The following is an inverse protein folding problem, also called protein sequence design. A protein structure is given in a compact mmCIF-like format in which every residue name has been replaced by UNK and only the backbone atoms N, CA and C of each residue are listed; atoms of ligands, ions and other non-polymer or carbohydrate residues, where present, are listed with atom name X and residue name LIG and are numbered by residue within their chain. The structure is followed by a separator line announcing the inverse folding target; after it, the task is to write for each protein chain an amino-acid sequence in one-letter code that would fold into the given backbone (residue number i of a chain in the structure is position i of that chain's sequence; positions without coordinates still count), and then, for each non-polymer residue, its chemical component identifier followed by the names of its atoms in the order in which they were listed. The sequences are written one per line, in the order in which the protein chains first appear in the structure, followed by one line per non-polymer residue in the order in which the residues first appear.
data_IF_648245529260
#
_entry.id   IF_648245529260
#
_cell.length_a   1.000
_cell.length_b   1.000
_cell.length_c   1.000
_cell.angle_alpha   90.00
_cell.angle_beta   90.00
_cell.angle_gamma   90.00
#
_symmetry.space_group_name_H-M   'P 1'
#
loop_
_entity.id
_entity.type
_entity.pdbx_description
1 polymer ?
#
# COMPACT_ATOMS: atom_id res chain seq x y z
N UNK A 1 -3.84 -4.97 17.85
CA UNK A 1 -3.81 -3.72 17.56
C UNK A 1 -2.43 -3.51 16.60
N UNK A 2 -1.38 -3.44 17.30
CA UNK A 2 -0.08 -3.28 15.96
C UNK A 2 0.06 -2.39 15.12
N UNK A 3 0.19 -2.94 14.00
CA UNK A 3 0.37 -2.00 12.82
C UNK A 3 -0.37 -0.60 12.79
N UNK A 4 -1.48 -1.34 13.05
CA UNK A 4 -2.48 0.21 12.66
C UNK A 4 -2.15 1.70 13.61
N UNK A 5 -2.16 0.93 15.12
CA UNK A 5 -2.23 1.62 15.92
C UNK A 5 -0.57 2.13 15.58
N UNK A 6 0.60 1.62 15.35
CA UNK A 6 1.64 2.37 15.14
C UNK A 6 1.67 3.22 14.26
N UNK A 7 1.04 3.03 12.79
CA UNK A 7 0.99 4.05 11.68
C UNK A 7 0.28 5.26 12.50
N UNK A 8 -0.58 5.32 13.07
CA UNK A 8 -1.66 6.06 13.32
C UNK A 8 -0.86 7.52 14.21
N UNK A 9 -0.10 6.86 15.25
CA UNK A 9 0.65 7.43 15.70
C UNK A 9 1.56 7.91 15.40
N UNK A 10 2.14 7.36 14.32
CA UNK A 10 3.45 8.04 12.98
C UNK A 10 2.79 9.06 12.54
N UNK A 11 1.81 9.04 11.94
CA UNK A 11 1.25 10.32 11.23
C UNK A 11 0.73 11.14 12.45
N UNK A 12 0.40 11.49 13.70
CA UNK A 12 0.12 12.43 14.34
C UNK A 12 1.47 12.94 14.68
N UNK A 13 2.86 11.76 14.85
CA UNK A 13 4.06 12.86 15.08
C UNK A 13 4.35 13.66 14.13
N UNK A 14 3.84 13.54 13.20
CA UNK A 14 4.20 14.24 11.94
C UNK A 14 2.77 15.27 11.51
N UNK A 15 2.42 15.61 12.80
CA UNK A 15 1.51 17.03 12.63
C UNK A 15 0.12 16.30 12.32
N UNK A 16 -0.24 15.38 11.59
CA UNK A 16 -1.03 15.11 11.02
C UNK A 16 -2.31 14.53 12.39
N UNK A 17 -3.43 15.22 11.99
CA UNK A 17 -4.52 15.11 12.87
C UNK A 17 -5.27 13.41 12.48
N UNK A 18 -4.70 12.68 12.52
CA UNK A 18 -5.73 11.34 11.68
C UNK A 18 -5.99 10.81 13.00
N UNK A 19 -7.30 10.90 12.91
CA UNK A 19 -7.89 10.23 14.46
C UNK A 19 -8.50 8.49 13.68
N UNK A 20 -7.72 7.73 14.51
CA UNK A 20 -7.87 6.29 13.86
C UNK A 20 -9.49 6.16 14.06
N UNK A 21 -9.93 5.66 13.02
CA UNK A 21 -11.14 5.37 12.98
C UNK A 21 -11.50 3.96 13.61
N UNK A 22 -12.30 4.10 14.72
CA UNK A 22 -12.66 3.01 15.67
C UNK A 22 -14.02 2.81 15.71
N UNK A 23 -14.32 2.35 13.57
CA UNK A 23 -15.51 2.51 13.41
C UNK A 23 -15.08 0.70 13.38
N UNK A 24 -16.30 0.15 14.01
CA UNK A 24 -16.57 -1.42 13.88
C UNK A 24 -16.58 -1.87 12.72
N UNK A 25 -16.06 -3.08 12.42
CA UNK A 25 -16.06 -3.61 11.13
C UNK A 25 -17.52 -4.10 10.40
N UNK A 26 -18.26 -4.31 11.02
CA UNK A 26 -19.67 -4.67 10.92
C UNK A 26 -20.05 -3.10 10.15
N UNK A 27 -19.77 -2.25 10.80
CA UNK A 27 -20.26 -0.65 10.81
C UNK A 27 -20.40 -0.43 9.18
N UNK A 28 -18.59 -1.00 8.79
CA UNK A 28 -17.87 -0.54 7.96
C UNK A 28 -18.42 -1.12 6.90
N UNK A 29 -19.01 -2.45 7.23
CA UNK A 29 -19.22 -3.42 5.67
C UNK A 29 -20.72 -3.14 5.27
N UNK A 30 -21.50 -2.34 6.80
CA UNK A 30 -23.02 -2.09 5.90
C UNK A 30 -22.72 -1.34 5.27
N UNK A 31 -21.94 0.05 5.99
CA UNK A 31 -22.33 1.14 4.93
C UNK A 31 -21.48 0.90 4.05
N UNK A 32 -20.62 -0.22 3.55
CA UNK A 32 -19.94 -0.32 2.36
C UNK A 32 -21.25 -1.36 1.15
N UNK A 33 -21.87 -1.96 1.71
CA UNK A 33 -22.88 -2.60 1.20
C UNK A 33 -23.92 -1.82 0.77
N UNK A 34 -24.44 -0.74 1.91
CA UNK A 34 -25.29 0.38 1.61
C UNK A 34 -25.25 1.80 0.72
N UNK A 35 -23.83 1.60 0.16
CA UNK A 35 -23.66 3.12 -0.43
C UNK A 35 -22.20 2.07 -1.30
N UNK A 36 -22.44 1.86 -2.04
CA UNK A 36 -21.43 1.30 -3.22
C UNK A 36 -20.53 2.55 -3.30
N UNK A 37 -21.00 3.26 -3.71
CA UNK A 37 -20.31 4.99 -3.78
C UNK A 37 -19.44 5.55 -2.99
N UNK A 38 -19.56 5.52 -1.70
CA UNK A 38 -18.97 5.40 -0.50
C UNK A 38 -17.88 4.68 -0.63
N UNK A 39 -17.76 3.44 -1.55
CA UNK A 39 -16.73 2.98 -1.23
C UNK A 39 -15.38 2.98 -1.95
N UNK A 40 -16.05 3.80 -2.89
CA UNK A 40 -14.80 4.20 -4.06
C UNK A 40 -14.35 5.30 -3.78
N UNK A 41 -14.65 5.96 -2.59
CA UNK A 41 -13.78 7.19 -1.97
C UNK A 41 -12.76 6.33 -0.99
N UNK A 42 -13.02 5.53 -0.63
CA UNK A 42 -12.06 5.08 0.22
C UNK A 42 -10.63 4.33 -0.53
N UNK A 43 -10.83 4.05 -1.81
CA UNK A 43 -9.94 2.91 -2.18
C UNK A 43 -9.00 3.86 -3.27
N UNK A 44 -7.58 3.92 -2.60
CA UNK A 44 -6.77 4.76 -3.38
C UNK A 44 -6.26 4.17 -4.64
N UNK A 45 -5.83 4.94 -5.69
CA UNK A 45 -5.11 4.71 -7.28
C UNK A 45 -4.19 4.03 -7.02
N UNK A 46 -3.93 2.75 -7.49
CA UNK A 46 -2.63 2.17 -7.86
C UNK A 46 -2.10 1.72 -8.94
N UNK A 47 -1.08 2.36 -9.35
CA UNK A 47 -0.93 1.69 -10.72
C UNK A 47 0.71 0.77 -10.53
N UNK A 48 0.83 -0.13 -11.11
CA UNK A 48 2.19 -1.06 -10.65
C UNK A 48 2.61 -1.61 -12.14
N UNK A 49 3.68 -2.55 -12.24
CA UNK A 49 3.66 -3.03 -13.50
C UNK A 49 4.71 -4.53 -12.62
N UNK A 50 4.21 -5.36 -13.51
CA UNK A 50 5.53 -6.10 -12.54
C UNK A 50 6.51 -6.51 -13.58
N UNK A 51 7.68 -6.32 -13.69
CA UNK A 51 8.84 -7.02 -14.29
C UNK A 51 9.46 -8.53 -14.05
N UNK A 52 9.58 -9.06 -15.22
CA UNK A 52 9.96 -10.60 -14.96
C UNK A 52 11.21 -10.80 -15.85
N UNK A 53 12.07 -11.37 -15.29
CA UNK A 53 13.76 -11.59 -15.77
C UNK A 53 14.15 -13.23 -15.36
N UNK A 54 13.52 -13.72 -16.80
CA UNK A 54 13.96 -15.53 -16.53
C UNK A 54 12.76 -16.14 -15.38
N UNK A 55 13.37 -16.40 -14.38
CA UNK A 55 12.51 -16.99 -13.39
C UNK A 55 12.21 -16.33 -12.08
N UNK A 56 12.87 -14.71 -12.48
CA UNK A 56 12.48 -13.81 -11.29
C UNK A 56 11.54 -12.74 -11.67
N UNK A 57 10.56 -12.32 -10.54
CA UNK A 57 10.48 -11.22 -10.71
C UNK A 57 10.32 -9.98 -9.76
N UNK A 58 9.95 -8.66 -10.30
CA UNK A 58 9.82 -7.44 -9.35
C UNK A 58 8.77 -7.08 -9.86
N UNK A 59 8.18 -6.07 -8.67
CA UNK A 59 7.06 -5.03 -8.87
C UNK A 59 7.91 -3.52 -9.20
N UNK A 60 6.95 -2.92 -9.76
CA UNK A 60 7.64 -1.68 -10.13
C UNK A 60 6.02 -0.72 -9.36
N UNK A 61 6.40 0.15 -8.84
CA UNK A 61 5.26 0.77 -8.44
C UNK A 61 4.96 2.13 -9.47
N UNK A 62 4.13 2.93 -10.18
CA UNK A 62 4.25 3.87 -11.19
C UNK A 62 3.06 5.05 -11.23
N UNK A 63 2.70 4.88 -10.24
CA UNK A 63 1.48 5.94 -9.24
C UNK A 63 0.70 5.17 -8.19
N UNK A 64 0.50 6.50 -7.86
CA UNK A 64 -0.74 6.23 -6.09
C UNK A 64 -1.06 7.38 -6.11
N UNK A 65 -2.72 7.62 -6.05
CA UNK A 65 -2.78 8.57 -5.49
C UNK A 65 -4.44 8.17 -4.36
N UNK A 66 -4.35 9.01 -3.75
CA UNK A 66 -5.33 8.11 -2.89
C UNK A 66 -6.84 9.10 -2.82
N UNK A 67 -8.01 9.02 -2.60
CA UNK A 67 -8.97 9.54 -2.83
C UNK A 67 -9.21 10.71 -2.23
N UNK A 68 -9.84 11.73 -2.52
CA UNK A 68 -9.60 12.86 -1.68
C UNK A 68 -8.79 13.52 -1.38
N UNK A 69 -7.58 14.09 -1.71
CA UNK A 69 -6.45 14.55 -1.75
C UNK A 69 -6.46 16.32 -1.27
N UNK A 70 -8.44 16.99 -1.93
CA UNK A 70 -8.94 18.36 -1.31
C UNK A 70 -8.57 17.89 0.56
N UNK A 71 -8.54 16.95 1.00
CA UNK A 71 -9.23 16.82 1.69
C UNK A 71 -7.63 17.02 3.16
N UNK A 72 -6.83 16.85 2.41
CA UNK A 72 -5.59 16.43 3.37
C UNK A 72 -4.91 18.42 3.74
N UNK A 73 -5.00 18.25 4.77
CA UNK A 73 -4.65 19.91 5.22
C UNK A 73 -3.13 20.42 4.65
N UNK A 74 -3.36 21.62 4.31
CA UNK A 74 -2.18 22.28 3.40
C UNK A 74 -0.99 22.16 4.11
N UNK A 75 -0.89 22.06 5.20
CA UNK A 75 0.19 21.75 5.89
C UNK A 75 0.83 20.76 5.54
N UNK A 76 0.37 19.34 4.92
CA UNK A 76 0.67 18.20 4.89
C UNK A 76 1.08 18.22 3.71
N UNK A 77 -0.02 19.17 2.30
CA UNK A 77 0.46 18.91 1.31
C UNK A 77 1.06 19.65 0.38
N UNK A 78 1.72 20.78 1.03
CA UNK A 78 3.43 21.30 1.15
C UNK A 78 3.95 20.73 0.95
N UNK A 79 4.37 19.33 1.76
CA UNK A 79 5.89 18.55 1.66
C UNK A 79 5.55 17.43 0.88
N UNK A 80 4.32 17.29 0.20
CA UNK A 80 4.01 16.47 -1.06
C UNK A 80 4.40 16.98 -1.92
N UNK A 81 5.58 16.18 -2.98
CA UNK A 81 5.97 16.85 -4.12
C UNK A 81 5.65 15.65 -5.40
N UNK A 82 5.99 14.32 -4.61
CA UNK A 82 5.59 13.76 -5.83
C UNK A 82 4.90 12.59 -5.28
N UNK A 83 4.36 11.37 -6.20
CA UNK A 83 2.78 10.65 -5.50
C UNK A 83 3.41 9.87 -4.58
N UNK A 84 4.81 9.30 -4.56
CA UNK A 84 5.11 8.73 -3.80
C UNK A 84 5.78 9.34 -2.52
N UNK A 85 5.51 10.37 -1.95
CA UNK A 85 5.54 10.99 -0.82
C UNK A 85 4.26 10.46 -0.47
N UNK A 86 3.07 10.12 -0.57
CA UNK A 86 1.60 9.70 -0.12
C UNK A 86 2.03 8.46 0.36
N UNK A 87 2.70 7.36 0.36
CA UNK A 87 3.11 6.62 0.75
C UNK A 87 3.94 6.37 1.97
N UNK A 88 3.55 5.49 3.04
CA UNK A 88 4.52 5.34 4.21
C UNK A 88 5.49 4.53 4.04
N UNK A 89 4.67 3.19 3.51
CA UNK A 89 5.48 1.77 3.22
C UNK A 89 4.83 1.07 2.18
N UNK A 90 5.76 0.10 1.76
CA UNK A 90 4.89 -1.16 1.09
C UNK A 90 5.67 -2.04 0.79
N UNK A 91 4.46 -3.23 0.91
CA UNK A 91 5.55 -4.47 0.83
C UNK A 91 4.65 -5.36 0.17
N UNK A 92 5.51 -6.63 -0.30
CA UNK A 92 5.30 -7.43 -1.30
C UNK A 92 5.47 -9.07 -0.92
N UNK A 93 4.49 -9.72 -1.15
CA UNK A 93 3.99 -11.28 -0.74
C UNK A 93 4.17 -11.92 -2.38
N UNK A 94 5.01 -11.95 -2.86
CA UNK A 94 5.30 -12.68 -4.22
C UNK A 94 5.00 -13.59 -4.24
N UNK A 95 4.38 -14.89 -3.82
CA UNK A 95 4.01 -16.09 -3.88
C UNK A 95 2.45 -16.31 -3.06
N UNK A 96 1.24 -15.37 -3.05
CA UNK A 96 0.24 -16.14 -2.03
C UNK A 96 -0.66 -16.39 -2.37
N UNK A 97 -0.82 -17.54 -1.71
CA UNK A 97 -1.46 -18.98 -1.78
C UNK A 97 -2.09 -18.90 -0.97
N UNK A 98 -2.46 -18.46 0.61
CA UNK A 98 -2.61 -19.15 1.77
C UNK A 98 -3.43 -18.24 2.37
N UNK A 99 -4.33 -17.29 1.70
CA UNK A 99 -4.64 -15.65 2.19
C UNK A 99 -4.21 -15.37 3.42
N UNK A 100 -2.87 -15.74 3.61
CA UNK A 100 -1.88 -15.10 4.49
C UNK A 100 -1.06 -14.47 3.86
N UNK A 101 -1.05 -12.97 4.57
CA UNK A 101 0.17 -12.04 3.85
C UNK A 101 1.30 -12.81 4.39
N UNK A 102 2.55 -12.99 3.55
CA UNK A 102 3.93 -12.99 4.23
C UNK A 102 4.27 -12.25 3.43
N UNK A 103 5.31 -11.12 4.60
CA UNK A 103 5.92 -10.08 3.78
C UNK A 103 7.16 -10.29 3.51
N UNK A 104 7.47 -10.51 2.20
CA UNK A 104 9.40 -11.10 1.71
C UNK A 104 9.76 -10.09 1.67
N UNK A 105 9.13 -8.57 0.82
CA UNK A 105 9.88 -7.77 0.96
C UNK A 105 9.41 -6.32 1.19
N UNK A 106 10.03 -5.52 1.86
CA UNK A 106 9.60 -4.29 1.88
C UNK A 106 10.04 -3.18 2.04
N UNK A 107 9.58 -1.69 1.58
CA UNK A 107 10.26 -0.26 1.89
C UNK A 107 9.65 0.37 2.61
N UNK A 108 10.91 1.34 3.32
CA UNK A 108 10.14 2.13 4.00
C UNK A 108 11.47 3.22 4.19
N UNK A 109 10.42 4.37 4.78
CA UNK A 109 11.73 5.33 4.97
C UNK A 109 12.64 5.47 6.16
N UNK A 110 13.84 5.77 6.13
CA UNK A 110 14.40 5.62 7.56
C UNK A 110 15.71 7.48 7.45
N UNK A 111 16.26 7.49 8.23
CA UNK A 111 16.57 8.88 8.52
C UNK A 111 17.82 9.11 7.44
N UNK A 112 18.55 7.94 7.13
CA UNK A 112 19.75 7.84 6.43
C UNK A 112 18.78 7.97 4.96
N UNK A 113 18.19 6.87 4.72
CA UNK A 113 16.98 6.76 3.31
C UNK A 113 16.23 7.46 3.63
N UNK A 114 15.50 8.71 3.32
CA UNK A 114 14.04 9.17 3.17
C UNK A 114 13.60 9.33 1.99
N UNK A 115 14.12 8.51 1.14
CA UNK A 115 13.49 8.39 -0.67
C UNK A 115 12.77 6.95 -0.62
N UNK A 116 11.44 7.04 -0.61
CA UNK A 116 10.92 5.66 -0.87
C UNK A 116 11.56 4.93 -1.90
N UNK A 117 11.55 3.30 -1.99
CA UNK A 117 11.79 2.58 -2.95
C UNK A 117 11.06 2.45 -3.77
N UNK A 118 10.74 2.97 -5.20
CA UNK A 118 9.76 2.43 -5.75
C UNK A 118 9.39 1.19 -6.55
N UNK A 119 10.64 0.61 -6.59
CA UNK A 119 10.95 -0.81 -7.32
C UNK A 119 11.49 -1.74 -6.25
N UNK A 120 10.54 -2.81 -5.80
CA UNK A 120 10.60 -4.18 -5.27
C UNK A 120 12.24 -4.76 -5.30
N UNK A 121 12.59 -5.08 -4.86
CA UNK A 121 13.88 -6.16 -5.27
C UNK A 121 13.54 -7.43 -6.24
N UNK A 122 14.80 -8.14 -6.71
CA UNK A 122 13.82 -9.18 -7.65
C UNK A 122 13.72 -10.69 -6.89
N UNK A 123 12.26 -11.25 -7.21
CA UNK A 123 12.09 -12.53 -6.20
C UNK A 123 12.33 -13.59 -7.34
N UNK A 124 13.41 -15.05 -6.41
CA UNK A 124 12.85 -15.72 -7.55
C UNK A 124 12.48 -17.04 -7.30
N UNK A 125 11.60 -17.42 -8.31
CA UNK A 125 10.84 -18.50 -8.39
C UNK A 125 11.30 -19.85 -8.12
N UNK A 126 10.53 -20.98 -7.92
CA UNK A 126 10.98 -22.21 -7.80
C UNK A 126 11.00 -23.20 -9.03
N UNK A 127 10.12 -22.36 -9.74
CA UNK A 127 10.11 -23.28 -10.96
C UNK A 127 8.77 -22.46 -12.04
N UNK A 128 8.55 -22.63 -13.00
CA UNK A 128 7.71 -22.64 -13.85
C UNK A 128 5.73 -22.57 -13.16
N UNK A 129 5.03 -21.44 -13.73
CA UNK A 129 4.12 -22.13 -13.04
C UNK A 129 3.67 -20.14 -13.16
N UNK A 130 2.15 -19.95 -12.46
CA UNK A 130 1.49 -18.93 -12.28
C UNK A 130 1.37 -18.66 -10.71
N UNK A 131 2.26 -17.27 -9.84
CA UNK A 131 2.02 -16.97 -8.83
C UNK A 131 1.39 -15.66 -8.72
N UNK A 132 0.52 -15.09 -7.47
CA UNK A 132 -0.26 -14.37 -7.33
C UNK A 132 0.91 -13.35 -6.38
N UNK A 133 0.56 -12.50 -6.75
CA UNK A 133 1.51 -11.25 -6.36
C UNK A 133 0.52 -10.74 -5.14
N UNK A 134 0.60 -10.12 -3.97
CA UNK A 134 -0.25 -9.09 -3.66
C UNK A 134 0.78 -8.08 -2.83
N UNK A 135 0.31 -6.62 -3.26
CA UNK A 135 1.30 -5.63 -2.87
C UNK A 135 0.18 -5.01 -2.14
N UNK A 136 1.05 -4.69 -0.76
CA UNK A 136 -0.02 -3.25 0.64
C UNK A 136 0.67 -2.44 0.61
N UNK A 137 0.43 -1.63 0.57
CA UNK A 137 0.37 -0.13 0.51
C UNK A 137 0.34 0.38 1.88
N UNK A 138 0.49 1.07 2.69
CA UNK A 138 -0.02 1.95 3.84
C UNK A 138 0.32 3.35 3.44
N UNK A 139 -0.32 3.95 3.28
CA UNK A 139 0.00 5.64 2.87
C UNK A 139 0.36 6.36 4.48
N UNK A 140 0.43 7.58 4.09
CA UNK A 140 0.68 8.32 5.10
C UNK A 140 -0.52 8.94 6.23
N UNK A 141 -1.85 8.23 5.70
CA UNK A 141 -2.80 8.89 6.80
C UNK A 141 -3.26 7.48 7.57
N UNK A 142 -2.20 6.20 7.18
CA UNK A 142 -2.49 4.84 7.72
C UNK A 142 -3.76 4.17 7.33
N UNK A 143 -4.42 4.60 5.94
CA UNK A 143 -4.82 3.80 5.45
C UNK A 143 -3.97 2.11 4.34
N UNK A 144 -4.96 1.26 4.29
CA UNK A 144 -4.14 0.28 3.54
C UNK A 144 -4.63 -0.03 2.53
N UNK A 145 -4.03 -0.18 1.36
CA UNK A 145 -4.71 -0.41 0.26
C UNK A 145 -3.55 -1.57 -0.85
N UNK A 146 -4.38 -2.82 -0.82
CA UNK A 146 -4.18 -3.87 -1.82
C UNK A 146 -4.05 -4.06 -2.66
N UNK A 147 -3.19 -4.55 -3.80
CA UNK A 147 -3.53 -4.78 -5.24
C UNK A 147 -2.52 -5.95 -5.33
N UNK A 148 -3.57 -7.08 -6.41
CA UNK A 148 -3.30 -8.34 -6.59
C UNK A 148 -2.97 -7.94 -8.01
N UNK A 149 -1.35 -9.23 -8.15
CA UNK A 149 -0.64 -8.54 -9.41
C UNK A 149 -1.12 -10.43 -9.46
N UNK A 150 -0.24 -10.43 -10.88
CA UNK A 150 -0.11 -12.02 -11.24
C UNK A 150 1.03 -12.05 -12.24
N UNK A 151 1.62 -13.19 -12.22
CA UNK A 151 2.98 -13.24 -12.95
C UNK A 151 2.80 -14.90 -13.32
N UNK A 152 3.39 -14.75 -14.40
CA UNK A 152 3.71 -16.20 -15.10
C UNK A 152 4.87 -16.85 -16.08
N UNK A 153 5.48 -17.40 -14.49
CA UNK A 153 7.27 -17.98 -15.00
C UNK A 153 7.21 -18.98 -15.99
N UNK A 154 7.82 -19.04 -17.17
CA UNK A 154 7.77 -20.18 -18.30
C UNK A 154 8.87 -21.22 -17.94
#
# INVERSE_FOLDING_TARGET
MGLHDTITERARRRGLDLRPRQIPREVMERQAAEADAVRFFELAYVDLDVRRQGQEAAIVLKDFAIPSEELIPQKVRKQITTWSDLIDYWSVDFDFSDEIFHNQWQAYRTREEPTLATESGWHEYPGPGRYSIVVKIIDIFGNDTTKLAEVRIK
#
